data_IF_586021337666
#
_entry.id   IF_586021337666
#
_cell.length_a   1.000
_cell.length_b   1.000
_cell.length_c   1.000
_cell.angle_alpha   90.00
_cell.angle_beta   90.00
_cell.angle_gamma   90.00
#
_symmetry.space_group_name_H-M   'P 1'
#
loop_
_entity.id
_entity.type
_entity.pdbx_description
1 polymer ?
#
# COMPACT_ATOMS: atom_id res chain seq x y z
N UNK A 1 -19.00 -14.79 20.69
CA UNK A 1 -20.46 -15.03 20.63
C UNK A 1 -21.09 -15.96 19.64
N UNK A 2 -22.24 -16.32 19.98
CA UNK A 2 -22.58 -17.96 19.66
C UNK A 2 -22.93 -17.53 18.15
N UNK A 3 -22.60 -18.33 17.20
CA UNK A 3 -22.92 -18.06 15.93
C UNK A 3 -23.74 -17.75 15.55
N UNK A 4 -24.05 -16.72 14.14
CA UNK A 4 -25.53 -16.90 14.21
C UNK A 4 -25.75 -17.83 12.97
N UNK A 5 -26.76 -18.50 12.72
CA UNK A 5 -27.20 -19.96 12.32
C UNK A 5 -27.28 -19.08 10.48
N UNK A 6 -26.16 -19.79 9.58
CA UNK A 6 -26.32 -20.02 8.72
C UNK A 6 -27.92 -19.31 7.99
N UNK A 7 -27.81 -18.60 6.91
CA UNK A 7 -29.78 -18.89 6.48
C UNK A 7 -29.56 -20.77 5.87
N UNK A 8 -30.64 -21.19 6.48
CA UNK A 8 -30.89 -22.22 6.35
C UNK A 8 -30.90 -22.97 4.69
N UNK A 9 -29.82 -23.74 4.46
CA UNK A 9 -29.74 -23.88 3.61
C UNK A 9 -31.00 -24.82 2.53
N UNK A 10 -31.07 -24.47 1.18
CA UNK A 10 -32.50 -25.31 0.58
C UNK A 10 -32.25 -26.29 0.25
N UNK A 11 -30.94 -27.06 0.34
CA UNK A 11 -30.39 -28.16 0.04
C UNK A 11 -30.43 -29.56 0.85
N UNK A 12 -31.47 -30.69 0.62
CA UNK A 12 -31.35 -31.77 0.93
C UNK A 12 -29.66 -32.23 1.66
N UNK A 13 -29.64 -33.10 2.60
CA UNK A 13 -28.35 -34.10 2.96
C UNK A 13 -28.33 -34.75 1.40
N UNK A 14 -29.39 -35.67 0.99
CA UNK A 14 -29.16 -36.66 -0.04
C UNK A 14 -28.62 -35.82 -1.29
N UNK A 15 -29.27 -34.31 -1.24
CA UNK A 15 -28.92 -33.66 -2.81
C UNK A 15 -27.09 -33.16 -2.44
N UNK A 16 -26.98 -33.19 -1.32
CA UNK A 16 -25.78 -32.52 -1.12
C UNK A 16 -24.37 -33.82 -1.01
N UNK A 17 -24.81 -35.08 -0.77
CA UNK A 17 -24.14 -36.30 -0.53
C UNK A 17 -24.12 -36.66 -2.61
N UNK A 18 -24.96 -36.80 -2.91
CA UNK A 18 -24.92 -36.78 -4.16
C UNK A 18 -24.24 -35.84 -5.30
N UNK A 19 -24.01 -34.62 -4.71
CA UNK A 19 -22.71 -33.56 -5.19
C UNK A 19 -21.83 -33.85 -5.05
N UNK A 20 -21.59 -34.44 -3.87
CA UNK A 20 -20.03 -34.89 -3.19
C UNK A 20 -19.79 -36.01 -4.13
N UNK A 21 -20.43 -36.63 -5.05
CA UNK A 21 -20.63 -38.00 -5.65
C UNK A 21 -20.08 -37.46 -6.90
N UNK A 22 -20.77 -36.46 -7.79
CA UNK A 22 -20.47 -36.07 -9.33
C UNK A 22 -19.95 -35.30 -9.17
N UNK A 23 -19.14 -34.89 -8.29
CA UNK A 23 -18.27 -33.23 -8.74
C UNK A 23 -16.73 -33.44 -7.74
N UNK A 24 -15.86 -33.21 -8.14
CA UNK A 24 -14.40 -33.15 -6.91
C UNK A 24 -13.77 -32.26 -6.73
N UNK A 25 -14.51 -31.93 -5.05
CA UNK A 25 -14.03 -30.89 -4.35
C UNK A 25 -12.66 -30.82 -3.60
N UNK A 26 -11.67 -31.84 -4.15
CA UNK A 26 -10.39 -32.11 -2.98
C UNK A 26 -9.11 -30.95 -3.20
N UNK A 27 -9.42 -29.65 -3.12
CA UNK A 27 -8.41 -29.08 -2.71
C UNK A 27 -8.80 -27.97 -1.33
N UNK A 28 -9.62 -27.89 -1.20
CA UNK A 28 -10.30 -27.32 0.31
C UNK A 28 -11.13 -28.38 1.06
N UNK A 29 -11.44 -28.26 2.70
CA UNK A 29 -12.08 -28.52 2.99
C UNK A 29 -13.43 -27.26 3.62
N UNK A 30 -14.24 -27.59 3.23
CA UNK A 30 -15.38 -26.69 3.32
C UNK A 30 -16.50 -27.52 4.00
N UNK A 31 -16.85 -27.12 5.24
CA UNK A 31 -18.01 -27.60 5.85
C UNK A 31 -19.23 -27.23 5.58
N UNK A 32 -20.21 -27.94 5.08
CA UNK A 32 -21.30 -28.12 4.40
C UNK A 32 -22.60 -28.39 5.74
N UNK A 33 -24.01 -27.96 4.84
CA UNK A 33 -24.54 -28.37 5.99
C UNK A 33 -25.16 -29.81 6.73
N UNK A 34 -26.06 -30.09 7.17
CA UNK A 34 -26.25 -31.78 7.63
C UNK A 34 -24.97 -32.57 8.44
N UNK A 35 -23.76 -31.84 8.35
CA UNK A 35 -22.48 -32.50 9.00
C UNK A 35 -21.27 -32.94 8.18
N UNK A 36 -21.96 -32.19 6.63
CA UNK A 36 -20.99 -32.39 5.63
C UNK A 36 -20.03 -32.10 5.01
N UNK A 37 -18.82 -32.54 4.65
CA UNK A 37 -17.73 -31.51 3.88
C UNK A 37 -17.19 -31.91 2.89
N UNK A 38 -16.42 -30.87 1.59
CA UNK A 38 -15.43 -31.38 0.96
C UNK A 38 -14.42 -32.29 1.93
N UNK A 39 -13.54 -32.77 0.62
CA UNK A 39 -12.90 -34.08 1.49
C UNK A 39 -11.14 -33.05 0.77
N UNK A 40 -11.13 -31.74 0.97
CA UNK A 40 -10.26 -30.91 0.69
C UNK A 40 -9.06 -31.02 2.40
N UNK A 41 -8.03 -29.94 2.19
CA UNK A 41 -7.68 -29.46 3.38
C UNK A 41 -8.04 -28.60 4.24
N UNK A 42 -7.80 -28.89 5.36
CA UNK A 42 -8.68 -27.86 6.20
C UNK A 42 -7.74 -26.44 6.54
N UNK A 43 -8.27 -25.33 6.19
CA UNK A 43 -7.73 -23.77 6.05
C UNK A 43 -8.09 -23.11 7.18
N UNK A 44 -8.89 -23.55 8.55
CA UNK A 44 -9.69 -23.28 9.63
C UNK A 44 -8.35 -22.12 10.51
N UNK A 45 -7.41 -22.45 10.29
CA UNK A 45 -6.23 -22.14 11.42
C UNK A 45 -5.59 -20.80 10.47
N UNK A 46 -5.30 -21.07 9.27
CA UNK A 46 -5.26 -19.68 8.77
C UNK A 46 -6.07 -18.88 8.49
N UNK A 47 -7.46 -18.96 8.56
CA UNK A 47 -8.54 -18.48 8.18
C UNK A 47 -8.54 -17.34 9.69
N UNK A 48 -8.32 -18.19 10.61
CA UNK A 48 -8.64 -17.62 12.19
C UNK A 48 -7.40 -16.28 12.33
N UNK A 49 -5.99 -16.60 11.98
CA UNK A 49 -4.50 -15.71 11.45
C UNK A 49 -5.33 -14.80 10.90
N UNK A 50 -5.82 -14.81 9.58
CA UNK A 50 -5.25 -13.64 8.59
C UNK A 50 -7.11 -13.23 8.66
N UNK A 51 -8.29 -13.29 9.15
CA UNK A 51 -9.27 -12.78 9.00
C UNK A 51 -9.49 -11.97 10.38
N UNK A 52 -9.60 -10.96 10.65
CA UNK A 52 -10.74 -10.57 12.12
C UNK A 52 -11.66 -11.18 12.68
N UNK A 53 -11.73 -11.44 13.62
CA UNK A 53 -13.13 -12.14 14.08
C UNK A 53 -14.52 -11.40 13.61
N UNK A 54 -14.06 -10.11 13.59
CA UNK A 54 -15.79 -9.43 13.03
C UNK A 54 -15.01 -8.51 11.83
N UNK A 55 -16.05 -8.80 10.86
CA UNK A 55 -15.90 -8.12 9.07
C UNK A 55 -17.36 -7.48 9.31
N UNK A 56 -18.00 -7.46 10.46
CA UNK A 56 -19.22 -6.24 9.91
C UNK A 56 -19.19 -5.41 9.06
N UNK A 57 -20.00 -4.64 8.55
CA UNK A 57 -19.98 -4.03 6.84
C UNK A 57 -18.65 -3.54 6.19
N UNK A 58 -17.42 -4.67 6.40
CA UNK A 58 -16.88 -4.76 5.55
C UNK A 58 -16.50 -5.37 4.13
N UNK A 59 -15.82 -4.98 3.64
CA UNK A 59 -15.66 -5.49 1.96
C UNK A 59 -14.40 -6.50 2.03
N UNK A 60 -14.33 -7.57 1.58
CA UNK A 60 -13.43 -8.78 1.19
C UNK A 60 -12.98 -9.29 -0.35
N UNK A 61 -12.01 -9.45 -0.74
CA UNK A 61 -11.65 -9.90 -2.27
C UNK A 61 -10.61 -11.10 -1.57
N UNK A 62 -10.98 -12.05 -2.36
CA UNK A 62 -10.33 -13.37 -2.21
C UNK A 62 -9.68 -13.72 -3.33
N UNK A 63 -8.00 -13.52 -3.73
CA UNK A 63 -7.57 -13.88 -5.59
C UNK A 63 -7.15 -15.20 -5.38
N UNK A 64 -7.53 -15.87 -6.36
CA UNK A 64 -6.83 -17.41 -6.62
C UNK A 64 -8.09 -17.79 -5.29
N UNK A 65 -9.35 -17.72 -5.10
CA UNK A 65 -10.14 -18.16 -4.55
C UNK A 65 -10.55 -19.47 -4.01
N UNK A 66 -9.92 -20.58 -5.23
CA UNK A 66 -10.41 -21.85 -5.57
C UNK A 66 -11.68 -22.25 -5.61
N UNK A 67 -12.23 -23.07 -4.05
CA UNK A 67 -13.59 -23.65 -3.91
C UNK A 67 -14.33 -22.36 -2.98
N UNK A 68 -13.60 -21.33 -2.50
CA UNK A 68 -14.16 -20.57 -2.10
C UNK A 68 -14.27 -20.18 -0.62
N UNK A 69 -12.90 -21.09 0.01
CA UNK A 69 -12.92 -21.45 1.49
C UNK A 69 -12.67 -20.21 2.61
N UNK A 70 -11.95 -19.16 1.95
CA UNK A 70 -11.62 -17.81 2.86
C UNK A 70 -12.78 -16.89 2.29
N UNK A 71 -13.55 -16.88 1.42
CA UNK A 71 -14.98 -16.46 0.65
C UNK A 71 -15.91 -16.45 2.10
N UNK A 72 -16.33 -17.96 2.21
CA UNK A 72 -17.30 -18.53 3.45
C UNK A 72 -16.97 -18.06 4.78
N UNK A 73 -15.24 -18.49 5.05
CA UNK A 73 -15.37 -17.86 6.33
C UNK A 73 -15.27 -15.99 6.56
N UNK A 74 -15.18 -15.36 5.34
CA UNK A 74 -15.43 -14.21 5.80
C UNK A 74 -16.74 -13.73 5.78
N UNK A 75 -17.97 -14.35 5.22
CA UNK A 75 -18.74 -14.05 5.36
C UNK A 75 -19.78 -14.44 7.01
N UNK A 76 -19.00 -15.49 7.15
CA UNK A 76 -19.60 -16.21 8.82
C UNK A 76 -18.91 -15.35 9.78
N UNK A 77 -18.22 -14.10 9.46
CA UNK A 77 -17.71 -13.22 10.40
C UNK A 77 -18.59 -12.01 9.79
N UNK A 78 -19.81 -11.94 9.54
CA UNK A 78 -20.04 -10.68 8.54
C UNK A 78 -19.38 -9.83 8.10
N UNK A 79 -18.89 -10.28 7.21
CA UNK A 79 -18.23 -9.45 5.88
C UNK A 79 -19.43 -8.94 4.78
N UNK A 80 -20.32 -7.72 4.75
CA UNK A 80 -21.06 -6.79 4.25
C UNK A 80 -21.24 -7.30 2.49
N UNK A 81 -19.90 -7.70 1.87
CA UNK A 81 -19.18 -7.85 0.53
C UNK A 81 -18.58 -8.91 0.75
N UNK A 82 -18.17 -9.54 -0.04
CA UNK A 82 -17.71 -10.54 -0.89
C UNK A 82 -17.34 -10.90 -1.92
N UNK A 83 -16.14 -11.19 -2.49
CA UNK A 83 -15.46 -11.39 -3.82
C UNK A 83 -14.75 -12.39 -4.03
N UNK A 84 -14.44 -13.49 -4.48
CA UNK A 84 -13.71 -14.11 -5.27
C UNK A 84 -13.38 -14.27 -6.54
N UNK A 85 -12.21 -14.14 -6.77
CA UNK A 85 -11.31 -14.44 -8.18
C UNK A 85 -10.69 -15.37 -8.55
N UNK A 86 -10.79 -16.20 -9.28
CA UNK A 86 -10.44 -17.14 -9.76
C UNK A 86 -9.51 -17.28 -11.53
N UNK A 87 -8.69 -17.83 -11.87
CA UNK A 87 -8.38 -18.09 -13.14
C UNK A 87 -9.25 -19.27 -13.58
N UNK A 88 -9.46 -20.18 -13.24
CA UNK A 88 -10.00 -21.39 -13.61
C UNK A 88 -11.41 -21.26 -13.83
N UNK A 89 -12.13 -21.28 -14.31
CA UNK A 89 -13.57 -21.15 -14.95
C UNK A 89 -14.19 -22.42 -14.12
N UNK A 90 -14.07 -23.48 -13.65
CA UNK A 90 -14.32 -24.80 -13.05
C UNK A 90 -13.80 -24.39 -11.82
N UNK A 91 -13.22 -23.77 -11.62
CA UNK A 91 -13.24 -23.47 -9.67
C UNK A 91 -14.11 -22.23 -9.25
N UNK A 92 -14.18 -21.48 -10.17
CA UNK A 92 -15.36 -20.66 -10.18
C UNK A 92 -16.62 -20.73 -9.99
N UNK A 93 -16.88 -22.15 -10.72
CA UNK A 93 -18.30 -22.72 -11.36
C UNK A 93 -18.46 -23.64 -9.84
N UNK A 94 -17.43 -24.50 -9.46
CA UNK A 94 -17.69 -24.82 -7.52
C UNK A 94 -17.86 -24.20 -6.95
N UNK A 95 -17.26 -23.16 -6.68
CA UNK A 95 -17.50 -21.72 -5.56
C UNK A 95 -18.93 -21.40 -6.10
N UNK A 96 -19.21 -21.23 -6.84
CA UNK A 96 -20.84 -20.71 -6.72
C UNK A 96 -22.03 -22.02 -6.33
N UNK A 97 -21.61 -23.07 -6.69
CA UNK A 97 -22.07 -24.21 -6.39
C UNK A 97 -22.31 -24.46 -4.83
N UNK A 98 -21.02 -24.48 -4.11
CA UNK A 98 -20.87 -24.42 -2.62
C UNK A 98 -21.61 -23.20 -2.04
N UNK A 99 -21.28 -21.91 -2.58
CA UNK A 99 -22.08 -20.54 -2.61
C UNK A 99 -23.87 -21.05 -1.72
N UNK A 100 -24.28 -22.09 -3.39
CA UNK A 100 -25.56 -21.82 -3.18
C UNK A 100 -26.11 -22.92 -1.97
N UNK A 101 -25.30 -24.07 -1.71
CA UNK A 101 -25.69 -25.09 -1.29
C UNK A 101 -25.35 -24.49 0.17
N UNK A 102 -24.46 -23.13 0.89
CA UNK A 102 -24.29 -22.55 1.92
C UNK A 102 -25.35 -21.49 2.27
N UNK A 103 -25.92 -21.46 1.12
CA UNK A 103 -26.55 -19.78 1.02
C UNK A 103 -25.75 -18.88 1.58
N UNK A 104 -25.02 -18.18 0.82
CA UNK A 104 -23.89 -17.27 1.23
C UNK A 104 -23.59 -16.44 0.26
N UNK A 105 -24.61 -15.36 0.11
CA UNK A 105 -24.19 -14.26 -1.35
C UNK A 105 -22.90 -13.75 -1.09
N UNK A 106 -22.34 -14.97 -1.73
CA UNK A 106 -20.43 -14.44 -2.20
C UNK A 106 -20.70 -14.44 -3.89
N UNK A 107 -20.29 -13.46 -4.78
CA UNK A 107 -19.69 -13.11 -6.21
C UNK A 107 -18.10 -13.53 -6.08
N UNK A 108 -18.77 -14.74 -6.98
CA UNK A 108 -17.09 -15.44 -8.03
C UNK A 108 -17.61 -14.71 -9.36
N UNK A 109 -16.29 -14.87 -9.82
CA UNK A 109 -16.06 -14.18 -10.99
C UNK A 109 -14.67 -14.88 -11.33
N UNK A 110 -14.78 -15.35 -12.72
CA UNK A 110 -13.28 -15.70 -13.45
C UNK A 110 -12.72 -14.32 -13.73
N UNK A 111 -11.44 -14.59 -13.29
CA UNK A 111 -10.88 -13.16 -13.65
C UNK A 111 -9.06 -13.82 -13.98
N UNK A 112 -8.45 -13.19 -14.31
CA UNK A 112 -6.95 -12.95 -14.48
C UNK A 112 -6.29 -11.46 -14.25
N UNK A 113 -5.72 -11.91 -12.84
CA UNK A 113 -5.07 -10.52 -12.24
C UNK A 113 -3.85 -10.29 -12.50
N UNK A 114 -3.71 -10.88 -13.74
CA UNK A 114 -2.05 -10.36 -14.44
C UNK A 114 -2.12 -9.42 -15.87
N UNK A 115 -3.91 -9.84 -16.46
CA UNK A 115 -4.50 -8.97 -17.39
C UNK A 115 -4.85 -8.03 -17.54
N UNK A 116 -6.26 -7.95 -16.13
CA UNK A 116 -6.95 -6.99 -16.02
C UNK A 116 -7.05 -6.61 -14.62
N UNK A 117 -7.70 -5.33 -14.29
CA UNK A 117 -7.45 -4.25 -13.21
C UNK A 117 -9.09 -5.29 -12.74
N UNK A 118 -8.60 -4.63 -11.40
CA UNK A 118 -9.40 -5.18 -10.46
C UNK A 118 -10.36 -4.30 -10.04
N UNK A 119 -11.93 -4.59 -10.48
CA UNK A 119 -12.81 -3.17 -9.89
C UNK A 119 -13.23 -3.23 -8.45
N UNK A 120 -12.89 -1.95 -8.43
CA UNK A 120 -13.41 -1.30 -7.22
C UNK A 120 -12.30 -1.69 -5.90
N UNK A 121 -12.59 -1.28 -4.54
CA UNK A 121 -11.09 -1.37 -3.30
C UNK A 121 -12.34 -1.60 -2.27
N UNK A 122 -11.71 -2.59 -1.95
CA UNK A 122 -12.05 -3.89 -0.51
C UNK A 122 -11.07 -3.74 0.76
N UNK A 123 -11.53 -3.60 1.77
CA UNK A 123 -11.54 -3.62 2.89
C UNK A 123 -10.44 -3.94 3.42
N UNK A 124 -10.61 -5.75 2.86
CA UNK A 124 -9.49 -6.89 3.03
C UNK A 124 -9.16 -7.19 1.94
N UNK A 125 -7.98 -7.58 1.69
CA UNK A 125 -7.67 -8.30 0.37
C UNK A 125 -6.80 -9.24 0.31
N UNK A 126 -6.91 -10.60 -0.07
CA UNK A 126 -6.32 -11.92 0.38
C UNK A 126 -5.49 -12.53 -0.92
N UNK A 127 -5.09 -12.40 -1.27
CA UNK A 127 -3.46 -13.41 -2.29
C UNK A 127 -2.96 -14.76 -1.72
N UNK A 128 -3.36 -16.03 -1.52
CA UNK A 128 -3.13 -17.24 -0.81
C UNK A 128 -2.45 -18.12 -1.87
N UNK A 129 -1.26 -18.04 -1.84
CA UNK A 129 -0.90 -19.13 -2.88
C UNK A 129 -0.95 -18.77 -4.29
N UNK A 130 -0.93 -17.57 -4.63
CA UNK A 130 -0.97 -17.00 -6.22
C UNK A 130 0.43 -16.58 -6.96
N UNK A 131 0.86 -15.58 -5.85
CA UNK A 131 1.48 -14.71 -6.51
C UNK A 131 3.07 -15.03 -6.90
N UNK A 132 3.39 -16.34 -6.61
CA UNK A 132 4.31 -16.91 -6.84
C UNK A 132 4.27 -17.95 -8.09
N UNK A 133 3.18 -18.06 -9.01
CA UNK A 133 2.64 -18.97 -9.95
C UNK A 133 2.55 -18.10 -11.01
N UNK A 134 2.55 -17.15 -10.96
CA UNK A 134 2.36 -16.02 -12.50
C UNK A 134 3.82 -15.19 -12.48
N UNK A 135 3.56 -15.11 -14.36
CA UNK A 135 4.50 -14.70 -15.02
C UNK A 135 4.62 -12.82 -14.95
N UNK A 136 4.03 -12.26 -14.15
CA UNK A 136 4.39 -11.22 -13.51
C UNK A 136 3.80 -10.73 -12.21
N UNK A 137 4.57 -11.27 -11.11
CA UNK A 137 3.77 -11.33 -10.17
C UNK A 137 4.18 -9.69 -9.52
N UNK A 138 4.96 -8.82 -10.31
CA UNK A 138 4.86 -7.02 -9.66
C UNK A 138 3.88 -6.53 -10.32
N UNK A 139 3.33 -6.34 -11.16
CA UNK A 139 2.15 -5.94 -11.55
C UNK A 139 0.99 -6.70 -11.10
N UNK A 140 0.53 -7.79 -10.70
CA UNK A 140 0.09 -8.27 -9.91
C UNK A 140 -0.14 -7.68 -8.95
N UNK A 141 1.23 -7.58 -8.12
CA UNK A 141 1.20 -6.91 -6.54
C UNK A 141 0.79 -5.33 -6.69
N UNK A 142 1.20 -4.59 -7.55
CA UNK A 142 0.86 -3.51 -7.81
C UNK A 142 -0.90 -3.14 -8.07
N UNK A 143 -1.72 -4.47 -8.88
CA UNK A 143 -3.31 -4.11 -8.72
C UNK A 143 -4.04 -4.82 -7.40
N UNK A 144 -3.13 -5.90 -6.52
CA UNK A 144 -3.85 -5.93 -5.47
C UNK A 144 -3.51 -5.31 -4.91
N UNK A 145 -2.41 -3.85 -4.06
CA UNK A 145 -2.23 -2.59 -3.80
C UNK A 145 -3.09 -1.46 -3.88
N UNK A 146 -3.83 -1.62 -5.32
CA UNK A 146 -4.67 -1.08 -5.61
C UNK A 146 -6.04 -1.32 -5.30
N UNK A 147 -6.06 -2.30 -5.46
CA UNK A 147 -7.89 -2.64 -4.76
C UNK A 147 -7.85 -2.85 -3.01
N UNK A 148 -6.90 -2.51 -2.52
CA UNK A 148 -6.31 -2.97 -0.92
C UNK A 148 -6.97 -0.99 -0.24
N UNK A 149 -8.10 -1.08 0.33
CA UNK A 149 -8.29 -0.04 0.76
C UNK A 149 -7.53 -0.31 2.66
N UNK A 150 -7.79 -1.12 2.93
CA UNK A 150 -7.59 -1.31 4.53
C UNK A 150 -5.90 -1.73 4.73
N UNK A 151 -6.37 -3.78 4.40
CA UNK A 151 -5.09 -4.99 4.95
C UNK A 151 -4.69 -5.42 3.41
N UNK A 152 -3.80 -5.61 2.95
CA UNK A 152 -3.47 -6.39 2.15
C UNK A 152 -2.85 -7.99 2.80
N UNK A 153 -2.97 -9.07 2.47
CA UNK A 153 -2.78 -10.28 2.96
C UNK A 153 -2.15 -10.43 1.84
N UNK A 154 -0.78 -11.68 2.04
CA UNK A 154 -0.18 -12.50 1.20
C UNK A 154 0.01 -13.55 1.63
N UNK A 155 0.25 -14.77 0.82
CA UNK A 155 1.24 -16.02 1.41
C UNK A 155 2.06 -16.38 0.05
N UNK A 156 3.22 -16.63 0.29
CA UNK A 156 4.11 -16.81 -0.54
C UNK A 156 4.94 -17.64 -0.24
N UNK A 157 5.29 -18.64 -1.36
CA UNK A 157 6.38 -19.38 -1.44
C UNK A 157 7.95 -18.74 -1.28
N UNK A 158 9.07 -19.23 0.41
CA UNK A 158 10.00 -18.92 0.08
C UNK A 158 10.75 -20.61 -0.22
N UNK A 159 12.28 -20.30 -0.70
CA UNK A 159 12.94 -21.70 -0.57
C UNK A 159 13.38 -22.03 0.73
N UNK A 160 12.52 -23.22 0.82
CA UNK A 160 13.14 -24.36 1.88
C UNK A 160 13.79 -25.54 2.15
N UNK A 161 14.50 -26.26 3.08
CA UNK A 161 15.32 -27.36 3.23
C UNK A 161 15.43 -28.08 2.14
N UNK A 162 13.72 -28.29 1.45
CA UNK A 162 13.30 -29.61 0.42
C UNK A 162 13.86 -28.86 -0.82
N UNK A 163 13.54 -27.81 -1.59
CA UNK A 163 13.81 -26.84 -2.35
C UNK A 163 15.48 -26.51 -2.68
N UNK A 164 16.67 -26.78 -1.78
CA UNK A 164 17.61 -26.58 -2.24
C UNK A 164 18.36 -27.66 -3.26
N UNK A 165 17.59 -28.83 -3.33
CA UNK A 165 18.16 -29.46 -4.55
C UNK A 165 17.81 -28.60 -5.51
N UNK A 166 16.21 -28.43 -5.87
CA UNK A 166 16.02 -28.24 -6.94
C UNK A 166 16.73 -26.69 -7.37
N UNK A 167 16.90 -26.25 -6.51
CA UNK A 167 17.85 -24.64 -7.11
C UNK A 167 19.65 -24.83 -6.84
N UNK A 168 19.93 -26.59 -6.82
CA UNK A 168 21.22 -26.65 -6.77
C UNK A 168 22.24 -25.45 -5.41
N UNK A 169 21.36 -25.03 -4.82
CA UNK A 169 22.03 -24.60 -3.12
C UNK A 169 22.86 -25.70 -2.10
N UNK A 170 23.52 -25.18 -1.66
CA UNK A 170 23.99 -26.14 -0.70
C UNK A 170 23.02 -25.32 0.89
N UNK A 171 23.35 -26.71 2.26
CA UNK A 171 22.17 -25.93 3.66
C UNK A 171 23.18 -24.66 4.17
N UNK A 172 24.17 -24.26 4.30
CA UNK A 172 24.68 -23.39 4.35
C UNK A 172 24.06 -21.90 3.80
N UNK A 173 24.83 -21.83 2.48
CA UNK A 173 23.85 -20.99 1.72
C UNK A 173 22.55 -20.55 1.63
N UNK A 174 21.68 -21.58 1.36
CA UNK A 174 20.03 -21.72 1.44
C UNK A 174 20.17 -20.73 3.48
N UNK A 175 20.39 -20.86 4.62
CA UNK A 175 20.64 -19.97 5.47
C UNK A 175 20.79 -18.60 5.67
N UNK A 176 21.83 -18.39 4.50
CA UNK A 176 22.37 -17.22 4.38
C UNK A 176 21.30 -16.37 3.32
N UNK A 177 20.91 -17.18 2.21
CA UNK A 177 20.16 -16.75 1.37
C UNK A 177 18.64 -16.14 1.38
N UNK A 178 17.96 -17.15 2.53
CA UNK A 178 16.76 -16.45 2.96
C UNK A 178 16.51 -15.18 3.67
N UNK A 179 17.97 -14.93 3.93
CA UNK A 179 18.04 -13.60 4.74
C UNK A 179 18.85 -12.47 4.19
N UNK A 180 18.83 -12.66 2.34
CA UNK A 180 18.65 -11.30 2.19
C UNK A 180 17.79 -10.97 1.08
N UNK A 181 17.37 -9.72 0.96
CA UNK A 181 16.35 -9.39 -0.04
C UNK A 181 16.55 -9.59 -1.85
N UNK A 182 15.83 -11.07 -2.06
CA UNK A 182 15.63 -11.70 -3.65
C UNK A 182 14.58 -12.15 -3.79
N UNK A 183 14.64 -12.22 -4.96
CA UNK A 183 13.93 -13.17 -5.76
C UNK A 183 14.45 -13.85 -6.99
N UNK A 184 13.83 -15.43 -6.94
CA UNK A 184 14.37 -16.16 -7.81
C UNK A 184 13.65 -16.60 -8.86
N UNK A 185 13.89 -17.34 -9.93
CA UNK A 185 13.05 -17.69 -10.65
C UNK A 185 13.30 -19.55 -10.87
N UNK A 186 12.34 -20.08 -10.49
CA UNK A 186 13.12 -22.08 -10.49
C UNK A 186 12.64 -22.17 -11.76
N UNK A 187 13.70 -22.87 -12.15
CA UNK A 187 13.44 -23.93 -13.11
C UNK A 187 12.37 -25.27 -13.07
N UNK A 188 10.88 -24.99 -13.37
CA UNK A 188 10.10 -26.22 -12.52
C UNK A 188 9.92 -27.17 -12.57
N UNK A 189 9.06 -28.28 -11.26
CA UNK A 189 9.30 -29.57 -11.74
C UNK A 189 8.37 -29.81 -13.07
N UNK A 190 9.09 -30.97 -13.85
CA UNK A 190 8.87 -31.08 -14.95
C UNK A 190 7.00 -31.61 -15.78
N UNK A 191 6.26 -31.37 -14.75
CA UNK A 191 4.94 -31.85 -14.98
C UNK A 191 4.42 -30.50 -15.46
N UNK A 192 4.65 -29.19 -15.22
CA UNK A 192 3.53 -27.80 -15.57
C UNK A 192 4.06 -26.65 -16.26
N UNK A 193 5.80 -26.79 -16.83
CA UNK A 193 6.04 -25.67 -17.68
C UNK A 193 6.01 -24.27 -17.51
N UNK A 194 5.66 -24.00 -15.69
CA UNK A 194 5.35 -22.62 -15.52
C UNK A 194 6.55 -22.58 -14.56
N UNK A 195 7.29 -21.09 -15.19
CA UNK A 195 8.10 -20.82 -13.72
C UNK A 195 8.02 -20.39 -12.58
N UNK A 196 8.13 -21.13 -11.64
CA UNK A 196 7.78 -20.44 -10.58
C UNK A 196 8.87 -19.45 -9.77
N UNK A 197 8.16 -18.26 -9.19
CA UNK A 197 8.89 -17.26 -7.96
C UNK A 197 9.27 -17.43 -6.75
N UNK A 198 10.31 -17.38 -6.15
CA UNK A 198 10.66 -17.72 -5.24
C UNK A 198 10.74 -16.14 -4.52
N UNK A 199 10.37 -15.81 -3.54
CA UNK A 199 10.52 -14.56 -3.21
C UNK A 199 10.84 -14.38 -0.71
N UNK A 200 12.45 -14.08 -1.00
CA UNK A 200 12.41 -14.40 0.51
C UNK A 200 11.86 -12.83 1.06
N UNK A 201 11.35 -13.43 2.42
CA UNK A 201 11.00 -12.29 3.58
C UNK A 201 11.08 -11.04 3.46
N UNK A 202 12.48 -10.98 3.28
CA UNK A 202 12.88 -9.52 3.21
C UNK A 202 13.18 -8.40 1.63
N UNK A 203 12.75 -9.45 0.61
CA UNK A 203 12.36 -8.96 -0.83
C UNK A 203 11.41 -8.34 -0.33
N UNK A 204 10.02 -9.38 0.32
CA UNK A 204 8.59 -8.91 0.00
C UNK A 204 8.49 -7.53 1.35
N UNK A 205 9.11 -7.97 2.22
CA UNK A 205 9.51 -6.46 2.88
C UNK A 205 9.85 -5.09 2.21
N UNK A 206 10.50 -5.59 1.45
CA UNK A 206 11.25 -4.22 0.56
C UNK A 206 10.40 -3.62 -0.64
N UNK A 207 9.39 -4.79 -1.10
CA UNK A 207 8.48 -4.22 -2.01
C UNK A 207 7.59 -3.52 -1.85
N UNK A 208 7.02 -3.73 -0.26
CA UNK A 208 5.88 -3.29 0.77
C UNK A 208 6.37 -2.16 1.19
N UNK A 209 7.86 -2.27 1.88
CA UNK A 209 7.71 -0.97 2.85
C UNK A 209 8.89 -0.13 1.68
N UNK A 210 9.23 0.20 0.99
CA UNK A 210 10.49 1.26 0.79
C UNK A 210 10.23 1.32 -0.75
N UNK A 211 8.78 0.87 -1.05
CA UNK A 211 8.74 0.88 -2.07
C UNK A 211 7.50 1.39 -2.81
N UNK A 212 6.85 1.50 -1.48
CA UNK A 212 5.38 2.14 -1.32
C UNK A 212 5.60 2.91 -0.54
N UNK A 213 5.01 3.79 -0.38
CA UNK A 213 4.31 5.09 0.62
C UNK A 213 3.42 4.64 0.91
N UNK A 214 2.23 3.89 0.56
CA UNK A 214 1.01 4.09 1.56
C UNK A 214 1.00 2.81 2.19
N UNK A 215 1.75 2.26 2.87
CA UNK A 215 1.73 1.59 3.71
C UNK A 215 2.05 1.64 5.33
N UNK A 216 1.27 1.52 6.27
CA UNK A 216 1.44 2.25 7.34
C UNK A 216 2.46 1.07 8.28
N UNK A 217 1.91 -0.11 8.24
CA UNK A 217 3.11 -1.43 8.70
C UNK A 217 3.31 -2.49 7.52
N UNK A 218 3.80 -3.15 7.74
CA UNK A 218 4.53 -4.64 7.05
C UNK A 218 4.48 -5.75 7.74
N UNK A 219 4.06 -6.48 8.71
CA UNK A 219 4.09 -7.49 9.34
C UNK A 219 4.35 -9.24 8.46
N UNK A 220 5.32 -10.16 8.63
CA UNK A 220 5.63 -11.28 8.16
C UNK A 220 5.66 -12.38 8.94
N UNK A 221 5.32 -12.97 9.12
CA UNK A 221 5.28 -14.49 10.39
C UNK A 221 5.00 -15.75 9.23
N UNK A 222 5.77 -17.00 9.70
CA UNK A 222 5.77 -18.18 9.23
C UNK A 222 3.89 -18.54 8.87
N UNK A 223 4.23 -19.29 7.85
CA UNK A 223 2.50 -20.02 7.56
C UNK A 223 2.79 -21.30 8.02
N UNK A 224 1.30 -22.02 8.17
CA UNK A 224 1.32 -23.68 8.93
C UNK A 224 2.05 -24.52 7.38
N UNK A 225 1.97 -24.07 6.60
CA UNK A 225 2.57 -24.52 5.55
C UNK A 225 4.01 -24.24 5.17
N UNK A 226 4.49 -25.71 5.37
CA UNK A 226 5.77 -25.75 5.08
C UNK A 226 6.94 -24.86 4.07
N UNK A 227 7.50 -24.22 4.54
CA UNK A 227 8.63 -23.20 3.60
C UNK A 227 7.22 -22.16 2.90
N UNK A 228 6.76 -21.64 3.62
CA UNK A 228 5.75 -20.15 3.53
C UNK A 228 5.77 -19.48 4.34
N UNK A 229 5.90 -18.27 4.58
CA UNK A 229 5.01 -17.19 5.09
C UNK A 229 3.73 -16.48 4.43
N UNK A 230 3.52 -15.67 5.56
CA UNK A 230 1.89 -14.76 5.66
C UNK A 230 2.44 -13.75 5.32
N UNK A 231 2.14 -12.55 5.24
CA UNK A 231 2.76 -11.24 5.16
C UNK A 231 1.11 -10.45 5.24
N UNK A 232 1.25 -9.47 6.06
CA UNK A 232 0.20 -8.50 6.78
C UNK A 232 1.13 -6.84 6.31
N UNK A 233 0.12 -6.30 5.33
CA UNK A 233 0.91 -5.00 5.13
C UNK A 233 -0.89 -4.29 5.24
N UNK A 234 -0.90 -3.04 5.84
CA UNK A 234 -1.53 -2.40 6.73
C UNK A 234 -1.42 -1.36 5.79
N UNK A 235 -2.64 -0.79 5.04
CA UNK A 235 -2.60 0.20 4.24
C UNK A 235 -3.13 1.75 4.83
N UNK A 236 -2.17 2.94 5.02
CA UNK A 236 -2.91 4.15 5.30
C UNK A 236 -4.41 4.34 5.14
N UNK A 237 -5.09 4.87 6.50
CA UNK A 237 -6.25 5.50 5.79
C UNK A 237 -6.39 6.62 6.58
N UNK A 238 -6.28 7.92 5.52
CA UNK A 238 -6.12 9.23 5.94
C UNK A 238 -7.65 9.71 5.77
N UNK A 239 -8.14 10.96 6.52
CA UNK A 239 -9.56 10.85 6.04
C UNK A 239 -8.73 12.82 5.23
N UNK A 240 -7.96 13.71 6.28
CA UNK A 240 -7.67 14.75 5.78
C UNK A 240 -5.86 14.90 5.68
N UNK A 241 -5.43 14.91 4.88
CA UNK A 241 -3.91 14.74 4.45
C UNK A 241 -3.76 16.01 4.48
N UNK A 242 -2.45 16.73 5.30
CA UNK A 242 -2.13 18.20 5.22
C UNK A 242 -0.60 18.35 4.78
N UNK A 243 -0.40 18.04 3.47
CA UNK A 243 0.99 18.09 2.76
C UNK A 243 1.80 19.62 3.00
N UNK A 244 2.97 19.61 3.77
CA UNK A 244 3.45 20.74 4.16
C UNK A 244 4.96 20.59 3.37
N UNK A 245 5.26 21.11 2.42
CA UNK A 245 6.14 20.84 1.17
C UNK A 245 7.27 22.10 1.15
N UNK A 246 8.18 21.97 0.44
CA UNK A 246 9.07 22.96 0.27
C UNK A 246 10.29 22.12 0.03
N UNK A 247 11.59 23.59 -0.36
CA UNK A 247 12.87 22.84 -0.36
C UNK A 247 13.55 22.83 1.30
N UNK A 248 14.41 22.50 1.64
CA UNK A 248 15.02 22.29 2.68
C UNK A 248 15.53 23.67 2.81
N UNK A 249 15.86 24.36 4.44
CA UNK A 249 15.93 25.97 4.54
C UNK A 249 14.18 26.51 4.69
N UNK A 250 13.16 25.87 4.08
CA UNK A 250 11.90 27.14 3.64
C UNK A 250 11.53 26.77 5.06
N UNK A 251 12.28 26.16 6.53
CA UNK A 251 11.38 26.41 7.23
C UNK A 251 9.93 25.41 8.16
N UNK A 252 9.77 24.32 7.27
CA UNK A 252 8.98 23.42 7.15
C UNK A 252 8.18 23.03 8.53
N UNK A 253 9.20 22.26 9.46
CA UNK A 253 8.91 22.34 10.38
C UNK A 253 8.07 23.42 11.55
N UNK A 254 8.48 24.52 11.74
CA UNK A 254 7.86 25.53 12.29
C UNK A 254 6.33 26.18 11.42
N UNK A 255 6.37 25.90 10.20
CA UNK A 255 5.23 25.70 9.40
C UNK A 255 3.90 25.07 10.07
N UNK A 256 4.50 23.68 10.29
CA UNK A 256 3.59 22.48 10.75
C UNK A 256 3.46 23.00 12.14
N UNK A 257 4.11 23.31 13.61
CA UNK A 257 3.86 23.76 14.25
C UNK A 257 2.43 24.69 13.99
N UNK A 258 3.46 25.76 14.03
CA UNK A 258 2.33 26.83 13.89
C UNK A 258 0.67 26.57 13.22
N UNK A 259 0.72 25.55 12.03
CA UNK A 259 -0.60 25.11 11.30
C UNK A 259 -0.95 24.37 12.77
N UNK A 260 -0.65 23.36 13.09
CA UNK A 260 -1.06 22.75 14.69
C UNK A 260 -1.73 23.27 15.98
N UNK A 261 -0.91 24.56 16.34
CA UNK A 261 -1.59 25.18 17.33
C UNK A 261 -2.59 26.59 16.77
N UNK A 262 -2.76 26.69 15.63
CA UNK A 262 -4.02 27.34 14.73
C UNK A 262 -3.36 28.53 14.50
N UNK A 263 -2.24 28.82 14.44
CA UNK A 263 -1.07 30.13 14.82
C UNK A 263 -0.89 30.72 13.09
N UNK A 264 -1.57 30.05 12.37
CA UNK A 264 -1.31 30.86 10.70
C UNK A 264 -3.11 30.87 10.40
N UNK A 265 -3.87 31.93 10.48
CA UNK A 265 -4.62 32.91 9.98
C UNK A 265 -5.46 32.28 8.91
N UNK A 266 -4.31 32.74 7.92
CA UNK A 266 -4.49 32.62 6.18
C UNK A 266 -5.09 31.50 5.53
N UNK A 267 -4.48 30.35 6.77
CA UNK A 267 -4.46 28.77 6.56
C UNK A 267 -6.04 28.31 7.10
N UNK A 268 -6.44 28.74 8.18
CA UNK A 268 -7.17 28.37 9.64
C UNK A 268 -8.66 27.52 8.64
N UNK A 269 -9.20 28.56 8.33
CA UNK A 269 -9.90 27.67 7.22
C UNK A 269 -10.51 26.65 6.33
N UNK A 270 -8.72 26.57 5.75
CA UNK A 270 -9.16 25.44 5.05
C UNK A 270 -8.33 23.78 5.24
N UNK A 271 -7.18 24.18 6.11
CA UNK A 271 -6.99 23.12 7.25
C UNK A 271 -7.29 22.73 8.04
N UNK A 272 -9.07 23.19 8.64
CA UNK A 272 -9.75 22.60 9.32
C UNK A 272 -9.30 22.82 11.41
N UNK A 273 -9.38 23.59 11.65
CA UNK A 273 -8.90 24.09 13.29
C UNK A 273 -9.12 23.10 14.22
N UNK A 274 -10.39 22.51 14.03
CA UNK A 274 -10.82 22.08 15.27
C UNK A 274 -10.58 20.43 16.06
N UNK A 275 -10.19 20.76 17.07
CA UNK A 275 -8.95 19.28 17.24
C UNK A 275 -7.62 19.32 17.64
N UNK A 276 -6.91 18.12 18.18
CA UNK A 276 -5.66 18.13 18.57
C UNK A 276 -4.67 18.25 17.50
N UNK A 277 -3.44 18.87 17.64
CA UNK A 277 -2.43 18.74 16.85
C UNK A 277 -2.46 17.39 15.76
N UNK A 278 -2.49 17.01 14.43
CA UNK A 278 -1.82 15.91 13.70
C UNK A 278 -0.65 15.47 14.27
N UNK A 279 -0.51 14.15 13.92
CA UNK A 279 0.76 13.68 13.78
C UNK A 279 1.36 13.84 12.57
N UNK A 280 2.80 13.85 12.65
CA UNK A 280 3.80 14.43 11.56
C UNK A 280 4.10 12.95 10.48
N UNK A 281 3.81 12.62 9.75
CA UNK A 281 4.91 11.83 8.27
C UNK A 281 5.65 12.41 8.07
N UNK A 282 7.25 12.10 8.49
CA UNK A 282 8.19 12.58 7.51
C UNK A 282 8.26 11.83 6.25
N UNK A 283 8.70 12.27 5.16
CA UNK A 283 8.73 11.54 3.87
C UNK A 283 9.96 11.28 3.70
N UNK A 284 11.15 11.60 5.16
CA UNK A 284 12.26 10.13 4.59
C UNK A 284 12.34 9.00 6.18
N UNK A 285 10.80 8.94 6.55
CA UNK A 285 10.64 7.96 7.26
C UNK A 285 9.76 7.47 6.75
N UNK A 286 8.88 7.55 5.79
CA UNK A 286 7.41 7.19 5.59
C UNK A 286 7.43 5.73 5.57
N UNK A 287 8.54 4.92 5.57
CA UNK A 287 8.83 3.45 5.80
C UNK A 287 8.72 2.85 7.13
N UNK A 288 9.02 3.61 8.13
CA UNK A 288 9.11 3.34 9.42
C UNK A 288 7.18 2.81 10.05
N UNK A 289 7.15 1.90 10.76
CA UNK A 289 5.91 1.41 11.03
C UNK A 289 4.76 2.19 12.05
N UNK A 290 4.04 2.54 11.57
CA UNK A 290 3.06 3.67 12.56
C UNK A 290 1.60 3.24 12.43
N UNK A 291 0.78 3.93 12.86
CA UNK A 291 -0.62 3.74 13.35
C UNK A 291 -1.07 3.81 11.85
N UNK A 292 -1.78 2.84 11.23
CA UNK A 292 -2.44 2.73 9.59
C UNK A 292 -4.02 3.94 9.82
N UNK A 293 -4.54 4.16 10.69
CA UNK A 293 -6.01 5.15 10.67
C UNK A 293 -5.22 6.47 11.22
N UNK A 294 -5.55 7.62 10.47
CA UNK A 294 -5.85 8.95 11.06
C UNK A 294 -6.91 9.81 10.37
N UNK A 295 -7.61 10.60 11.25
CA UNK A 295 -8.63 11.17 11.44
C UNK A 295 -7.94 12.58 10.31
N UNK A 296 -6.60 12.78 10.68
CA UNK A 296 -5.84 14.04 10.00
C UNK A 296 -4.24 13.38 10.61
N UNK A 297 -3.49 13.80 9.12
CA UNK A 297 -2.28 13.65 9.41
C UNK A 297 -1.48 14.84 8.38
N UNK A 298 -0.63 15.34 9.31
CA UNK A 298 0.80 15.87 8.49
C UNK A 298 1.92 15.18 7.37
N UNK A 299 1.98 15.81 6.36
CA UNK A 299 2.89 15.09 5.53
C UNK A 299 4.36 15.99 5.26
N UNK A 300 5.00 15.97 6.11
CA UNK A 300 6.71 16.75 5.84
C UNK A 300 7.10 16.49 4.33
N UNK A 301 7.30 16.79 3.21
CA UNK A 301 7.73 16.58 2.09
C UNK A 301 8.80 17.71 1.67
N UNK A 302 10.28 17.44 1.68
CA UNK A 302 10.96 18.01 0.41
C UNK A 302 10.79 18.15 -0.63
N UNK A 303 10.60 19.12 -1.89
CA UNK A 303 10.48 18.83 -3.04
C UNK A 303 11.59 18.95 -3.39
N UNK A 304 13.06 18.79 -3.40
CA UNK A 304 14.02 18.29 -4.07
C UNK A 304 14.63 17.51 -3.39
N UNK A 305 13.49 16.28 -2.96
CA UNK A 305 13.91 14.77 -2.44
C UNK A 305 14.11 14.07 -3.79
N UNK A 306 13.72 14.23 -4.69
CA UNK A 306 14.00 13.28 -6.02
C UNK A 306 15.03 13.57 -6.22
N UNK A 307 15.55 14.86 -6.43
CA UNK A 307 16.63 14.91 -7.38
C UNK A 307 17.40 14.98 -6.17
N UNK A 308 17.80 14.70 -5.24
CA UNK A 308 18.71 14.62 -4.37
C UNK A 308 19.14 13.33 -4.10
N UNK A 309 17.96 12.10 -4.20
CA UNK A 309 18.17 10.63 -4.01
C UNK A 309 18.54 9.58 -5.34
N UNK A 310 17.95 10.73 -6.45
CA UNK A 310 18.36 10.48 -7.80
C UNK A 310 16.45 9.20 -8.47
N UNK A 311 15.49 9.86 -8.19
CA UNK A 311 14.44 9.35 -8.39
C UNK A 311 14.10 9.85 -9.95
N UNK A 312 14.77 11.27 -9.97
CA UNK A 312 14.66 11.92 -11.33
C UNK A 312 13.35 12.90 -11.70
N UNK A 313 12.06 11.89 -10.94
CA UNK A 313 10.96 12.90 -10.89
C UNK A 313 10.17 12.46 -9.68
N UNK A 314 9.30 13.26 -9.19
CA UNK A 314 8.30 13.30 -8.46
C UNK A 314 7.38 11.88 -8.56
N UNK A 315 7.05 11.51 -9.52
CA UNK A 315 5.84 10.24 -9.64
C UNK A 315 6.91 8.62 -9.05
N UNK A 316 8.20 8.84 -9.35
CA UNK A 316 9.57 7.74 -9.21
C UNK A 316 9.92 7.78 -7.43
N UNK A 317 9.09 8.54 -6.85
CA UNK A 317 9.49 9.15 -4.93
C UNK A 317 8.11 8.12 -4.83
N UNK A 318 8.91 7.21 -3.83
CA UNK A 318 7.22 6.06 -3.09
C UNK A 318 6.81 7.12 -2.10
N UNK A 319 7.30 8.05 -1.27
CA UNK A 319 6.80 8.66 -0.80
C UNK A 319 5.52 9.32 -0.63
N UNK A 320 5.78 9.74 -1.82
CA UNK A 320 3.95 10.68 -2.48
C UNK A 320 2.92 9.75 -2.48
N UNK A 321 3.13 8.31 -2.91
CA UNK A 321 1.86 7.81 -2.49
C UNK A 321 1.19 8.00 -1.51
N UNK A 322 1.64 8.38 -0.40
CA UNK A 322 0.68 8.84 0.92
C UNK A 322 -0.35 10.02 -0.02
N UNK A 323 -0.14 10.59 -0.48
CA UNK A 323 -1.29 11.25 -1.22
C UNK A 323 -2.25 10.24 -1.94
N UNK A 324 -2.19 9.57 -2.51
CA UNK A 324 -3.24 8.66 -3.02
C UNK A 324 -3.75 8.22 -1.83
N UNK A 325 -3.17 8.10 -0.83
CA UNK A 325 -4.06 7.38 0.46
C UNK A 325 -5.13 8.00 1.37
N UNK A 326 -5.25 9.39 1.13
CA UNK A 326 -5.96 10.12 1.78
C UNK A 326 -7.27 10.18 1.22
N UNK A 327 -8.39 10.27 1.78
CA UNK A 327 -9.84 11.14 1.21
C UNK A 327 -10.19 11.91 1.07
N UNK A 328 -8.96 12.96 1.56
CA UNK A 328 -8.80 14.98 1.09
C UNK A 328 -7.38 15.09 1.61
N UNK A 329 -7.08 15.65 0.35
CA UNK A 329 -5.47 16.72 0.88
C UNK A 329 -5.43 17.90 0.91
N UNK A 330 -4.88 18.47 1.55
CA UNK A 330 -4.69 20.30 1.05
C UNK A 330 -2.56 20.35 1.05
N UNK A 331 -2.44 20.57 0.07
CA UNK A 331 -0.73 20.73 -0.59
C UNK A 331 -0.76 22.15 -0.16
N UNK A 332 -0.01 23.04 0.74
CA UNK A 332 0.92 23.78 1.21
C UNK A 332 2.45 23.96 0.71
N UNK A 333 2.52 24.82 -0.56
CA UNK A 333 3.69 24.95 -0.67
C UNK A 333 4.40 25.89 -0.50
N UNK A 334 5.83 25.62 0.59
CA UNK A 334 5.95 26.87 1.43
C UNK A 334 7.42 27.37 -0.02
N UNK A 335 7.17 28.79 -0.43
CA UNK A 335 7.91 29.43 -1.07
C UNK A 335 8.86 30.47 -0.47
N UNK A 336 10.30 30.34 -0.53
CA UNK A 336 11.20 31.47 -0.31
C UNK A 336 12.36 31.75 -1.29
N UNK A 337 12.53 33.11 -1.81
CA UNK A 337 13.79 33.59 -2.27
C UNK A 337 15.13 32.60 -1.97
N UNK A 338 15.74 32.55 -3.08
CA UNK A 338 17.22 31.89 -3.03
C UNK A 338 18.20 32.54 -1.80
N UNK A 339 18.03 33.70 -1.26
CA UNK A 339 18.89 34.21 -0.47
C UNK A 339 18.29 33.75 1.14
N UNK A 340 17.00 33.45 1.35
CA UNK A 340 16.41 33.01 2.40
C UNK A 340 16.41 31.46 2.61
N UNK A 341 16.34 30.83 2.18
CA UNK A 341 16.73 29.33 1.45
C UNK A 341 18.05 28.92 1.81
N UNK A 342 19.03 29.08 1.60
CA UNK A 342 20.78 29.38 1.77
C UNK A 342 21.05 29.79 2.84
N UNK A 343 20.65 31.18 3.43
CA UNK A 343 20.37 31.16 5.10
C UNK A 343 19.32 30.09 6.21
N UNK A 344 18.92 29.79 5.37
CA UNK A 344 18.00 28.85 6.41
C UNK A 344 18.60 27.45 6.55
N UNK A 345 19.15 26.66 4.59
CA UNK A 345 20.47 25.56 5.26
C UNK A 345 21.19 25.67 5.84
N UNK A 346 21.85 26.75 6.17
CA UNK A 346 22.97 26.39 6.95
C UNK A 346 23.14 25.96 8.13
N UNK A 347 21.98 26.29 8.88
CA UNK A 347 21.92 25.59 10.18
C UNK A 347 21.46 24.19 9.98
N UNK A 348 20.73 23.82 9.29
CA UNK A 348 20.84 22.46 8.80
C UNK A 348 21.74 21.60 8.48
N UNK A 349 23.00 22.35 7.78
CA UNK A 349 24.13 21.36 7.34
C UNK A 349 25.20 21.76 8.60
N UNK A 350 25.15 22.54 9.25
CA UNK A 350 26.23 22.72 10.51
C UNK A 350 25.69 21.67 11.51
N UNK A 351 24.01 21.00 11.51
CA UNK A 351 24.16 20.05 12.53
C UNK A 351 24.14 18.90 11.80
N UNK A 352 24.07 18.50 10.55
CA UNK A 352 24.01 16.95 10.08
C UNK A 352 25.19 16.85 9.93
N UNK A 353 25.34 15.32 9.60
CA UNK A 353 26.47 14.23 9.35
C UNK A 353 26.08 13.42 8.69
N UNK A 354 27.15 12.82 7.50
CA UNK A 354 26.82 11.72 6.46
C UNK A 354 26.36 11.71 5.58
N UNK A 355 25.37 11.30 5.31
CA UNK A 355 24.40 11.30 4.25
C UNK A 355 23.59 12.34 4.02
N UNK A 356 23.04 12.44 5.45
CA UNK A 356 22.19 13.52 5.53
C UNK A 356 22.49 14.90 5.16
N UNK A 357 24.01 15.30 5.75
CA UNK A 357 24.86 16.31 5.18
C UNK A 357 25.03 16.92 3.92
N UNK A 358 25.51 15.45 2.98
CA UNK A 358 25.70 15.55 1.76
C UNK A 358 24.58 16.18 0.89
N UNK A 359 23.25 15.66 1.18
CA UNK A 359 21.59 16.00 0.66
C UNK A 359 21.80 17.34 0.86
N UNK A 360 21.82 18.25 1.95
CA UNK A 360 21.64 19.50 2.46
C UNK A 360 22.22 20.65 1.19
N UNK A 361 23.93 19.98 1.41
CA UNK A 361 25.49 20.85 0.55
C UNK A 361 24.24 20.33 -1.24
N UNK A 362 23.76 19.90 -1.81
CA UNK A 362 23.44 19.74 -3.02
C UNK A 362 22.65 20.53 -2.90
N UNK A 363 21.64 20.39 -1.92
CA UNK A 363 20.08 21.23 -2.30
C UNK A 363 20.57 22.65 -2.03
N UNK A 364 21.54 23.63 -1.24
CA UNK A 364 22.43 24.61 -1.50
C UNK A 364 22.75 25.22 -2.21
N UNK A 365 23.61 23.93 -3.03
CA UNK A 365 24.00 24.01 -4.84
C UNK A 365 23.05 24.61 -5.74
N UNK A 366 21.71 23.65 -5.62
CA UNK A 366 20.39 24.06 -6.18
C UNK A 366 20.03 25.53 -6.37
N UNK A 367 19.78 26.15 -5.17
CA UNK A 367 19.90 28.00 -4.52
C UNK A 367 20.69 28.97 -5.15
N UNK A 368 21.93 28.19 -5.45
CA UNK A 368 22.41 29.23 -6.56
C UNK A 368 21.76 29.96 -7.63
N UNK A 369 21.31 29.31 -8.16
CA UNK A 369 20.47 29.25 -9.71
C UNK A 369 19.08 29.37 -9.66
N UNK A 370 18.81 30.64 -9.53
CA UNK A 370 16.89 31.11 -9.39
C UNK A 370 16.05 30.12 -10.49
N UNK A 371 17.11 30.02 -11.35
CA UNK A 371 16.20 29.61 -12.76
C UNK A 371 15.97 27.54 -12.70
N UNK A 372 16.83 26.91 -11.98
CA UNK A 372 16.83 25.93 -11.50
C UNK A 372 16.21 26.05 -10.61
N UNK A 373 15.73 26.51 -9.32
CA UNK A 373 14.63 26.34 -8.14
C UNK A 373 13.90 26.49 -9.13
N UNK A 374 13.13 27.62 -9.81
CA UNK A 374 12.02 28.36 -10.14
C UNK A 374 11.42 26.55 -11.11
N UNK A 375 12.06 26.12 -11.54
CA UNK A 375 12.39 24.80 -12.66
C UNK A 375 11.24 23.86 -11.70
N UNK A 376 12.09 23.71 -10.27
CA UNK A 376 11.93 23.08 -9.68
C UNK A 376 10.60 22.89 -9.00
N UNK A 377 10.33 23.64 -8.87
CA UNK A 377 8.65 24.20 -8.48
C UNK A 377 7.40 24.09 -8.98
N UNK A 378 7.73 24.75 -10.41
CA UNK A 378 7.32 24.50 -11.32
C UNK A 378 6.63 22.66 -11.80
N UNK A 379 7.69 21.73 -11.82
CA UNK A 379 7.65 20.46 -11.71
C UNK A 379 7.17 20.07 -10.81
N UNK A 380 7.12 20.47 -9.28
CA UNK A 380 6.57 20.08 -8.40
C UNK A 380 4.96 20.85 -8.01
N UNK A 381 4.85 21.75 -9.20
CA UNK A 381 3.09 22.11 -9.34
C UNK A 381 2.68 21.52 -10.30
N UNK A 382 3.16 21.32 -11.35
CA UNK A 382 2.21 20.19 -12.44
C UNK A 382 2.08 18.94 -11.70
N UNK A 383 2.86 18.10 -10.99
CA UNK A 383 2.81 17.19 -10.54
C UNK A 383 1.62 17.09 -9.00
N UNK A 384 1.47 18.21 -8.75
CA UNK A 384 0.35 18.73 -8.16
C UNK A 384 -1.03 18.61 -8.76
N UNK A 385 -0.77 19.38 -9.92
CA UNK A 385 -2.17 19.74 -11.06
C UNK A 385 -2.82 18.48 -10.95
N UNK A 386 -2.31 17.18 -11.46
CA UNK A 386 -2.59 16.28 -11.58
C UNK A 386 -3.71 15.67 -10.48
N UNK A 387 -3.85 16.37 -9.21
CA UNK A 387 -4.42 15.33 -8.43
C UNK A 387 -5.69 16.24 -7.58
N UNK A 388 -6.45 15.39 -7.41
CA UNK A 388 -8.05 16.06 -6.71
C UNK A 388 -7.36 16.81 -5.54
N UNK A 389 -6.45 17.96 -5.21
CA UNK A 389 -6.08 18.63 -3.84
C UNK A 389 -6.18 19.95 -3.46
N UNK A 390 -6.38 20.58 -2.80
CA UNK A 390 -6.31 22.22 -2.83
C UNK A 390 -5.16 22.37 -2.83
N UNK A 391 -4.80 23.14 -3.44
CA UNK A 391 -2.91 23.67 -3.78
C UNK A 391 -2.57 24.95 -3.37
N UNK A 392 -1.96 25.02 -2.34
CA UNK A 392 -1.84 26.70 -1.48
C UNK A 392 -0.11 26.66 -1.66
N UNK A 393 0.34 28.16 -2.00
CA UNK A 393 1.62 28.75 -1.77
C UNK A 393 1.77 29.39 -0.64
N UNK A 394 2.81 29.49 0.14
CA UNK A 394 2.81 30.03 1.36
C UNK A 394 3.88 30.76 1.88
N UNK A 395 4.35 32.18 1.45
CA UNK A 395 5.25 32.68 1.45
C UNK A 395 5.12 33.01 3.12
N UNK A 396 6.68 32.97 3.74
CA UNK A 396 6.43 33.42 4.90
C UNK A 396 7.70 34.84 4.89
N UNK A 397 6.88 35.97 4.79
CA UNK A 397 7.85 37.25 4.52
C UNK A 397 7.84 38.19 5.95
N UNK A 398 8.69 39.08 6.29
CA UNK A 398 9.04 39.25 7.58
C UNK A 398 8.11 40.51 7.99
N UNK A 399 6.48 40.71 7.08
CA UNK A 399 5.56 41.53 7.18
C UNK A 399 4.42 40.63 7.40
N UNK A 400 4.92 39.53 7.41
CA UNK A 400 3.29 38.31 7.71
C UNK A 400 3.18 37.39 6.57
N UNK A 401 2.84 36.26 6.70
CA UNK A 401 2.25 35.21 5.74
C UNK A 401 1.43 35.64 4.95
N UNK A 402 2.09 35.25 3.43
CA UNK A 402 1.52 35.61 2.40
C UNK A 402 0.29 34.21 1.31
N UNK A 403 -0.41 34.00 1.39
CA UNK A 403 -0.60 32.94 0.71
C UNK A 403 -1.26 33.15 -0.68
N UNK A 404 -1.07 32.30 -1.76
CA UNK A 404 -1.09 32.83 -2.97
C UNK A 404 -1.58 31.36 -4.11
N UNK A 405 -1.83 31.43 -4.95
CA UNK A 405 -2.28 30.20 -6.13
C UNK A 405 -1.00 29.91 -6.78
N UNK A 406 -0.82 28.86 -7.40
CA UNK A 406 0.51 28.46 -8.22
C UNK A 406 0.80 29.37 -9.63
N UNK A 407 -0.65 29.75 -9.72
CA UNK A 407 -0.86 30.79 -10.84
C UNK A 407 -0.62 32.48 -10.63
N UNK A 408 -0.40 32.42 -9.55
CA UNK A 408 -0.32 34.02 -8.93
C UNK A 408 1.07 33.71 -8.42
N UNK A 409 1.92 32.75 -8.04
CA UNK A 409 3.23 32.52 -7.97
C UNK A 409 3.85 32.49 -9.36
N UNK A 410 3.50 32.10 -10.27
CA UNK A 410 4.00 32.21 -11.59
C UNK A 410 4.21 32.96 -12.26
N UNK A 411 3.05 34.11 -12.51
CA UNK A 411 3.04 35.52 -12.50
C UNK A 411 3.87 36.34 -11.79
N UNK A 412 4.02 36.26 -10.70
CA UNK A 412 4.52 37.42 -9.48
C UNK A 412 5.97 36.75 -8.91
N UNK A 413 6.36 35.77 -9.08
CA UNK A 413 7.44 34.85 -9.03
C UNK A 413 8.27 34.91 -9.60
N UNK A 414 7.75 33.56 -10.28
CA UNK A 414 8.57 32.74 -11.35
C UNK A 414 9.28 33.91 -12.55
N UNK A 415 7.79 34.65 -13.39
CA UNK A 415 8.71 35.33 -14.50
C UNK A 415 9.74 36.17 -14.23
N UNK A 416 9.36 37.14 -12.59
CA UNK A 416 10.19 37.90 -12.46
C UNK A 416 11.70 37.29 -12.13
N UNK A 417 11.63 36.04 -11.25
CA UNK A 417 13.29 35.83 -11.48
C UNK A 417 13.74 35.02 -12.68
N UNK A 418 13.02 34.39 -13.98
CA UNK A 418 13.35 33.67 -15.04
C UNK A 418 13.91 35.09 -15.73
N UNK A 419 13.15 36.56 -15.83
CA UNK A 419 13.36 37.38 -16.57
C UNK A 419 14.92 38.41 -16.19
N UNK A 420 15.28 37.94 -14.28
CA UNK A 420 16.44 38.50 -14.40
C UNK A 420 17.64 37.93 -15.32
N UNK A 421 18.20 38.22 -16.38
CA UNK A 421 19.12 37.27 -16.89
C UNK A 421 20.67 38.16 -16.86
#
# INVERSE_FOLDING_TARGET
MPEQPAPASTWTRAQIEDLLRRESFTYQAIKLPHGLSTSGHDRSGTAKLILPDDLSGQSVLDVGCSLGFFCFAARSRGAARVVGLDLEAENVRKARILADVLGEPVEFAQHDVEKHPIDGRFDHVLCLNVLHHLADPIGALDRLIGATRGRLVLELATFGLHDRRKLGIGWAQQLMLTRVPMMVVGRGAASEGIKQFYLTPPAVDNLLRFRRGCFASVEITPSDYKDRFIVFAHKRRIGHLIAVCGPAGSNRQDVIRRIGAGALPPLSGRLGADGPAPATLLADRYYEPGPAEHARLFFDYDILRPFTLGAVTFSHDPALEVLDTAETSTIVTLWAPPEQLTQGIEAEIAGAKGRARKRFVRAREEYQDARRLVRHYREWFDYCAGRSAEHVVLWMKDDGPAVMSPQEWEATVAVPLAGVA
#
